data_IF_392743667559
#
_entry.id   IF_392743667559
#
_cell.length_a   1.000
_cell.length_b   1.000
_cell.length_c   1.000
_cell.angle_alpha   90.00
_cell.angle_beta   90.00
_cell.angle_gamma   90.00
#
_symmetry.space_group_name_H-M   'P 1'
#
loop_
_entity.id
_entity.type
_entity.pdbx_description
1 polymer ?
#
# COMPACT_ATOMS: atom_id res chain seq x y z
N UNK A 1 30.59 -65.09 -69.32
CA UNK A 1 31.74 -64.52 -68.04
C UNK A 1 31.19 -63.66 -67.28
N UNK A 2 30.83 -64.56 -66.16
CA UNK A 2 29.95 -63.60 -65.04
C UNK A 2 30.64 -63.94 -63.82
N UNK A 3 31.67 -62.72 -63.39
CA UNK A 3 32.50 -61.78 -62.35
C UNK A 3 31.92 -61.92 -61.07
N UNK A 4 31.76 -62.75 -60.26
CA UNK A 4 31.45 -63.10 -58.82
C UNK A 4 32.47 -62.14 -58.16
N UNK A 5 31.64 -61.12 -57.53
CA UNK A 5 32.51 -60.52 -56.31
C UNK A 5 32.66 -60.88 -54.97
N UNK A 6 33.14 -61.13 -54.41
CA UNK A 6 33.34 -61.84 -52.76
C UNK A 6 33.41 -60.75 -52.02
N UNK A 7 32.82 -60.28 -51.56
CA UNK A 7 32.42 -59.08 -50.14
C UNK A 7 33.09 -59.48 -49.00
N UNK A 8 34.21 -59.09 -48.55
CA UNK A 8 34.51 -59.81 -47.14
C UNK A 8 33.70 -58.30 -46.29
N UNK A 9 33.31 -58.69 -45.31
CA UNK A 9 32.08 -58.81 -44.14
C UNK A 9 33.30 -58.16 -42.95
N UNK A 10 33.65 -56.91 -42.60
CA UNK A 10 34.57 -56.77 -41.61
C UNK A 10 34.09 -56.90 -40.42
N UNK A 11 34.29 -57.62 -39.04
CA UNK A 11 33.24 -57.52 -38.20
C UNK A 11 34.04 -56.57 -37.06
N UNK A 12 33.09 -55.17 -37.32
CA UNK A 12 33.19 -54.20 -36.25
C UNK A 12 33.03 -54.64 -34.73
N UNK A 13 33.63 -54.45 -33.99
CA UNK A 13 33.28 -54.41 -32.52
C UNK A 13 32.72 -53.61 -31.90
N UNK A 14 31.22 -53.66 -32.08
CA UNK A 14 30.40 -52.63 -31.26
C UNK A 14 30.87 -52.09 -29.85
N UNK A 15 31.85 -51.52 -30.21
CA UNK A 15 32.25 -50.41 -28.62
C UNK A 15 31.22 -49.93 -27.44
N UNK A 16 30.82 -50.81 -26.92
CA UNK A 16 29.46 -50.39 -25.79
C UNK A 16 29.96 -49.13 -24.96
N UNK A 17 29.67 -47.98 -25.30
CA UNK A 17 29.57 -46.82 -24.41
C UNK A 17 29.84 -47.31 -22.98
N UNK A 18 31.01 -46.68 -22.84
CA UNK A 18 31.61 -47.07 -21.28
C UNK A 18 30.17 -45.94 -20.55
N UNK A 19 29.96 -46.81 -19.61
CA UNK A 19 28.70 -46.30 -18.59
C UNK A 19 29.37 -45.34 -17.87
N UNK A 20 28.73 -43.74 -18.20
CA UNK A 20 29.12 -42.46 -17.64
C UNK A 20 29.03 -42.55 -15.89
N UNK A 21 30.25 -41.97 -15.88
CA UNK A 21 31.13 -42.00 -14.59
C UNK A 21 30.36 -41.24 -13.14
N UNK A 22 29.66 -41.75 -12.64
CA UNK A 22 28.11 -41.23 -11.37
C UNK A 22 29.68 -40.23 -10.69
N UNK A 23 29.57 -38.77 -11.05
CA UNK A 23 30.12 -37.82 -10.14
C UNK A 23 29.59 -37.59 -8.82
N UNK A 24 30.00 -37.68 -7.74
CA UNK A 24 29.98 -37.47 -6.13
C UNK A 24 28.76 -36.10 -5.56
N UNK A 25 28.61 -35.94 -7.06
CA UNK A 25 27.63 -34.16 -7.04
C UNK A 25 26.08 -35.09 -7.14
N UNK A 26 26.35 -35.75 -8.18
CA UNK A 26 24.97 -36.48 -9.02
C UNK A 26 24.81 -37.51 -7.98
N UNK A 27 25.62 -38.78 -7.32
CA UNK A 27 25.45 -38.86 -6.00
C UNK A 27 24.61 -38.33 -4.77
N UNK A 28 25.17 -36.89 -4.71
CA UNK A 28 24.17 -35.93 -3.34
C UNK A 28 23.09 -35.48 -4.27
N UNK A 29 22.27 -35.90 -5.05
CA UNK A 29 20.65 -34.90 -5.80
C UNK A 29 21.10 -33.65 -6.09
N UNK A 30 22.18 -33.05 -6.05
CA UNK A 30 22.24 -31.55 -6.74
C UNK A 30 22.75 -31.48 -8.40
N UNK A 31 22.02 -32.14 -9.06
CA UNK A 31 22.52 -32.03 -10.55
C UNK A 31 22.81 -30.80 -11.12
N UNK A 32 22.01 -29.53 -10.53
CA UNK A 32 21.99 -28.57 -11.34
C UNK A 32 22.89 -27.23 -10.44
N UNK A 33 23.06 -27.54 -9.33
CA UNK A 33 24.02 -26.47 -9.15
C UNK A 33 25.63 -26.04 -9.73
N UNK A 34 26.30 -27.20 -10.31
CA UNK A 34 27.33 -26.89 -10.97
C UNK A 34 27.45 -27.33 -12.60
N UNK A 35 25.99 -26.80 -13.05
CA UNK A 35 25.48 -26.41 -14.36
C UNK A 35 25.76 -25.14 -14.05
N UNK A 36 25.07 -23.78 -13.24
CA UNK A 36 24.96 -22.67 -12.99
C UNK A 36 26.14 -22.06 -12.68
N UNK A 37 27.26 -22.80 -12.18
CA UNK A 37 28.76 -22.17 -12.15
C UNK A 37 29.64 -22.34 -13.29
N UNK A 38 29.39 -23.26 -13.36
CA UNK A 38 29.91 -23.53 -14.70
C UNK A 38 29.63 -22.66 -15.68
N UNK A 39 28.26 -22.54 -15.92
CA UNK A 39 27.71 -21.45 -17.56
C UNK A 39 28.53 -20.13 -16.94
N UNK A 40 28.31 -19.67 -15.43
CA UNK A 40 28.95 -18.33 -14.84
C UNK A 40 30.60 -18.23 -15.25
N UNK A 41 31.05 -19.25 -14.78
CA UNK A 41 32.56 -19.40 -14.81
C UNK A 41 33.30 -19.76 -16.45
N UNK A 42 32.51 -20.37 -16.93
CA UNK A 42 32.93 -20.48 -18.38
C UNK A 42 33.22 -19.83 -19.52
N UNK A 43 32.07 -18.47 -19.15
CA UNK A 43 32.11 -17.00 -20.13
C UNK A 43 31.96 -16.03 -18.95
N UNK A 44 32.66 -15.96 -18.01
CA UNK A 44 32.90 -14.77 -17.07
C UNK A 44 33.64 -13.73 -17.78
N UNK A 45 34.58 -14.10 -19.08
CA UNK A 45 35.79 -13.12 -19.40
C UNK A 45 34.76 -13.41 -21.06
N UNK A 46 33.88 -13.84 -21.41
CA UNK A 46 33.35 -13.48 -22.68
C UNK A 46 33.98 -14.00 -24.21
N UNK A 47 34.85 -14.68 -23.69
CA UNK A 47 36.25 -15.59 -24.54
C UNK A 47 35.37 -16.70 -25.63
N UNK A 48 34.25 -17.69 -24.58
CA UNK A 48 33.87 -19.06 -24.90
C UNK A 48 32.26 -18.82 -25.50
N UNK A 49 31.89 -17.69 -26.50
CA UNK A 49 30.52 -17.67 -26.71
C UNK A 49 29.51 -19.03 -27.28
N UNK A 50 30.11 -19.77 -27.72
CA UNK A 50 29.82 -20.94 -28.26
C UNK A 50 29.31 -22.10 -27.35
N UNK A 51 29.66 -21.79 -25.73
CA UNK A 51 29.77 -22.89 -24.94
C UNK A 51 28.32 -22.29 -23.39
N UNK A 52 28.20 -21.26 -23.54
CA UNK A 52 27.02 -21.26 -22.86
C UNK A 52 25.43 -21.52 -23.14
N UNK A 53 24.65 -21.77 -22.32
CA UNK A 53 23.41 -22.34 -22.57
C UNK A 53 22.67 -21.22 -23.91
N UNK A 54 22.01 -21.69 -24.91
CA UNK A 54 21.14 -21.27 -25.84
C UNK A 54 19.72 -21.55 -25.75
N UNK A 55 18.74 -20.76 -25.19
CA UNK A 55 18.47 -19.59 -25.05
C UNK A 55 19.42 -19.15 -24.00
N UNK A 56 20.46 -17.85 -23.63
CA UNK A 56 20.92 -17.74 -22.78
C UNK A 56 19.73 -17.39 -21.05
N UNK A 57 19.39 -18.01 -20.29
CA UNK A 57 18.74 -17.81 -18.69
C UNK A 57 18.97 -16.09 -18.50
N UNK A 58 18.38 -15.14 -18.68
CA UNK A 58 18.17 -14.25 -18.64
C UNK A 58 17.72 -13.97 -17.04
N UNK A 59 18.47 -12.62 -16.25
CA UNK A 59 18.13 -12.52 -14.67
C UNK A 59 16.86 -12.21 -14.94
N UNK A 60 16.00 -12.51 -13.51
CA UNK A 60 14.09 -12.85 -13.32
C UNK A 60 14.14 -11.34 -13.71
N UNK A 61 14.57 -10.22 -13.28
CA UNK A 61 14.47 -8.93 -12.98
C UNK A 61 15.11 -8.18 -14.18
N UNK A 62 15.58 -8.99 -15.28
CA UNK A 62 15.67 -8.28 -17.03
C UNK A 62 14.80 -7.72 -17.38
N UNK A 63 14.83 -6.02 -17.89
CA UNK A 63 13.61 -5.72 -18.44
C UNK A 63 12.93 -6.37 -19.53
N UNK A 64 13.97 -6.82 -20.57
CA UNK A 64 13.59 -8.03 -21.51
C UNK A 64 12.72 -9.15 -21.03
N UNK A 65 12.65 -9.51 -20.12
CA UNK A 65 11.35 -10.59 -19.23
C UNK A 65 9.75 -9.88 -18.92
N UNK A 66 10.35 -8.50 -18.80
CA UNK A 66 8.75 -7.70 -18.64
C UNK A 66 7.81 -7.48 -20.18
N UNK A 67 8.67 -7.73 -20.73
CA UNK A 67 8.60 -8.26 -22.11
C UNK A 67 7.77 -9.74 -23.00
N UNK A 68 8.13 -10.02 -21.70
CA UNK A 68 8.15 -11.82 -22.32
C UNK A 68 6.79 -12.61 -22.01
N UNK A 69 6.42 -13.06 -23.50
CA UNK A 69 4.58 -13.49 -24.07
C UNK A 69 4.30 -14.53 -22.59
N UNK A 70 5.08 -15.00 -21.81
CA UNK A 70 4.80 -16.43 -20.81
C UNK A 70 4.10 -15.15 -19.80
N UNK A 71 3.24 -15.37 -19.20
CA UNK A 71 2.53 -14.62 -18.33
C UNK A 71 3.51 -14.95 -17.29
N UNK A 72 4.14 -16.70 -16.67
CA UNK A 72 4.36 -16.50 -15.78
C UNK A 72 5.91 -15.60 -15.18
N UNK A 73 6.74 -15.71 -16.19
CA UNK A 73 7.85 -14.62 -16.12
C UNK A 73 7.49 -13.64 -16.44
N UNK A 74 6.79 -13.26 -16.82
CA UNK A 74 6.70 -11.64 -16.84
C UNK A 74 6.08 -11.08 -15.30
N UNK A 75 5.22 -11.81 -14.34
CA UNK A 75 4.54 -11.80 -13.11
C UNK A 75 5.82 -12.01 -12.45
N UNK A 76 6.70 -12.79 -12.42
CA UNK A 76 7.87 -12.49 -11.85
C UNK A 76 8.61 -11.47 -11.84
N UNK A 77 9.33 -11.21 -13.05
CA UNK A 77 9.58 -10.31 -13.63
C UNK A 77 9.13 -9.11 -12.85
N UNK A 78 8.16 -9.14 -12.79
CA UNK A 78 7.57 -7.41 -11.94
C UNK A 78 7.55 -7.93 -10.92
N UNK A 79 7.41 -8.64 -9.89
CA UNK A 79 7.78 -8.98 -8.66
C UNK A 79 9.07 -8.88 -8.11
N UNK A 80 10.07 -9.03 -9.51
CA UNK A 80 11.55 -9.29 -8.79
C UNK A 80 11.58 -7.54 -8.73
N UNK A 81 11.38 -7.33 -10.21
CA UNK A 81 11.62 -5.77 -9.77
C UNK A 81 11.43 -4.58 -8.79
N UNK A 82 9.84 -5.17 -8.05
CA UNK A 82 9.28 -4.59 -6.97
C UNK A 82 10.02 -4.78 -5.47
N UNK A 83 10.47 -5.86 -5.67
CA UNK A 83 11.50 -6.33 -4.45
C UNK A 83 12.86 -6.16 -4.74
N UNK A 84 13.51 -5.80 -6.19
CA UNK A 84 14.65 -5.09 -6.18
C UNK A 84 14.62 -3.81 -5.57
N UNK A 85 13.22 -3.12 -5.96
CA UNK A 85 13.11 -1.85 -5.30
C UNK A 85 12.74 -1.63 -4.10
N UNK A 86 12.46 -2.84 -3.45
CA UNK A 86 12.34 -2.75 -1.78
C UNK A 86 13.58 -1.72 -0.89
N UNK A 87 14.52 -2.09 -1.18
CA UNK A 87 15.93 -1.06 -0.81
C UNK A 87 15.91 0.64 -0.67
N UNK A 88 15.57 0.62 -1.93
CA UNK A 88 14.95 2.26 -2.72
C UNK A 88 13.65 2.37 -1.98
N UNK A 89 13.01 2.11 -2.22
CA UNK A 89 11.97 2.12 -1.30
C UNK A 89 11.69 3.06 0.31
N UNK A 90 12.81 1.80 1.14
CA UNK A 90 12.64 1.78 2.33
C UNK A 90 13.81 3.44 2.55
N UNK A 91 14.80 3.99 1.63
CA UNK A 91 15.97 4.78 1.67
C UNK A 91 14.52 6.13 1.35
N UNK A 92 14.09 6.31 0.49
CA UNK A 92 13.57 7.30 0.05
C UNK A 92 12.35 7.27 0.96
N UNK A 93 11.04 6.69 1.96
CA UNK A 93 10.62 6.30 2.99
C UNK A 93 11.11 7.01 4.10
N UNK A 94 12.60 6.34 4.36
CA UNK A 94 13.68 7.39 5.43
C UNK A 94 13.46 8.81 5.35
N UNK A 95 14.34 9.13 3.98
CA UNK A 95 14.58 10.36 3.39
C UNK A 95 13.46 10.90 3.94
N UNK A 96 11.76 10.77 3.29
CA UNK A 96 10.91 11.47 3.23
C UNK A 96 10.29 11.72 5.14
N UNK A 97 10.91 10.68 6.10
CA UNK A 97 10.69 10.99 7.40
C UNK A 97 11.22 11.94 8.56
N UNK A 98 12.68 12.00 7.42
CA UNK A 98 13.31 13.15 8.20
C UNK A 98 13.30 14.32 7.55
N UNK A 99 12.18 14.71 6.33
CA UNK A 99 11.77 15.98 5.96
C UNK A 99 10.66 16.41 6.80
N UNK A 100 9.87 15.04 7.14
CA UNK A 100 8.54 15.57 8.18
C UNK A 100 7.69 16.39 7.09
N UNK A 101 6.79 16.10 7.69
CA UNK A 101 5.11 16.65 7.50
C UNK A 101 4.82 17.53 7.91
N UNK A 102 6.27 18.76 7.48
CA UNK A 102 5.77 20.22 8.41
C UNK A 102 5.89 20.83 7.16
N UNK A 103 7.41 21.48 7.21
CA UNK A 103 7.04 22.97 6.28
C UNK A 103 6.98 22.34 4.20
N UNK A 104 7.39 20.77 4.20
CA UNK A 104 6.78 20.60 3.08
C UNK A 104 6.49 20.01 2.90
N UNK A 105 5.68 19.68 3.02
CA UNK A 105 4.02 18.95 3.18
C UNK A 105 2.62 19.45 2.75
N UNK A 106 2.67 21.27 2.42
CA UNK A 106 1.60 22.01 2.28
C UNK A 106 0.87 21.42 1.27
N UNK A 107 1.00 20.88 0.20
CA UNK A 107 0.00 19.64 -0.26
C UNK A 107 -0.28 18.46 -0.16
N UNK A 108 -0.10 18.24 0.95
CA UNK A 108 0.35 16.58 1.57
C UNK A 108 0.76 15.42 1.01
N UNK A 109 1.60 15.96 -0.24
CA UNK A 109 2.26 14.96 -1.05
C UNK A 109 3.19 14.34 0.16
N UNK A 110 4.09 14.84 0.91
CA UNK A 110 4.83 13.63 1.78
C UNK A 110 3.96 12.47 2.62
N UNK A 111 2.80 13.30 2.96
CA UNK A 111 1.34 12.06 3.87
C UNK A 111 1.10 11.55 2.97
N UNK A 112 0.50 11.65 1.40
CA UNK A 112 0.17 10.72 0.45
C UNK A 112 1.01 9.77 0.37
N UNK A 113 2.11 9.96 0.01
CA UNK A 113 3.63 9.10 -0.17
C UNK A 113 3.59 8.08 0.60
N UNK A 114 3.47 8.25 2.39
CA UNK A 114 3.87 7.52 3.43
C UNK A 114 2.50 6.74 3.69
N UNK A 115 1.10 7.04 3.55
CA UNK A 115 0.46 6.31 3.18
C UNK A 115 -0.22 5.38 2.33
N UNK A 116 0.73 5.39 1.04
CA UNK A 116 0.79 4.74 -0.23
C UNK A 116 2.03 3.67 -0.20
N UNK A 117 3.03 3.68 0.76
CA UNK A 117 4.18 3.01 1.31
C UNK A 117 3.65 2.35 2.52
N UNK A 118 2.82 2.52 3.24
CA UNK A 118 1.77 2.00 4.14
C UNK A 118 1.03 0.43 3.36
N UNK A 119 0.67 0.76 2.07
CA UNK A 119 -0.06 -0.11 1.20
C UNK A 119 0.68 -1.04 0.09
N UNK A 120 2.27 -0.79 0.71
CA UNK A 120 3.13 -1.63 -0.24
C UNK A 120 2.44 -3.22 -0.25
N UNK A 121 3.02 -3.44 -1.44
CA UNK A 121 3.00 -5.70 -0.96
C UNK A 121 3.34 -5.80 -0.22
N UNK A 122 5.08 -4.84 -0.05
CA UNK A 122 6.25 -5.73 0.75
C UNK A 122 5.88 -5.66 2.45
N UNK A 123 5.64 -6.38 3.16
CA UNK A 123 5.58 -6.25 4.11
C UNK A 123 6.61 -5.34 5.20
N UNK A 124 8.01 -5.79 5.05
CA UNK A 124 9.37 -4.69 5.20
C UNK A 124 8.99 -3.35 4.99
N UNK A 125 8.64 -2.74 3.41
CA UNK A 125 8.26 -1.57 3.36
C UNK A 125 7.36 -0.77 4.39
N UNK A 126 6.07 -1.54 4.22
CA UNK A 126 5.03 -1.21 5.41
C UNK A 126 5.58 -0.98 6.74
N UNK A 127 6.02 -1.71 7.03
CA UNK A 127 6.35 -1.96 8.74
C UNK A 127 7.63 -0.58 8.18
N UNK A 128 9.08 -0.74 7.24
CA UNK A 128 9.41 0.65 7.61
C UNK A 128 8.77 2.20 7.73
N UNK A 129 7.81 2.37 6.54
CA UNK A 129 6.58 3.42 6.64
C UNK A 129 6.15 3.84 8.06
N UNK A 130 5.83 3.15 8.78
CA UNK A 130 4.82 2.91 9.64
C UNK A 130 6.04 3.41 11.17
N UNK A 131 7.39 3.00 11.22
CA UNK A 131 8.38 3.33 12.44
C UNK A 131 8.49 4.30 11.76
N UNK A 132 8.65 4.96 10.49
CA UNK A 132 9.18 6.49 10.27
C UNK A 132 8.59 7.27 10.59
N UNK A 133 6.90 6.51 10.64
CA UNK A 133 5.37 7.66 10.95
C UNK A 133 5.48 7.74 12.66
N UNK A 134 5.94 6.85 13.05
CA UNK A 134 6.30 6.89 14.83
C UNK A 134 7.51 7.39 15.02
N UNK A 135 8.77 7.72 14.27
CA UNK A 135 9.56 8.30 14.82
C UNK A 135 9.39 9.91 14.49
N UNK A 136 8.90 10.43 13.63
CA UNK A 136 8.43 11.43 12.96
C UNK A 136 7.37 12.16 13.71
N UNK A 137 6.28 11.09 14.68
CA UNK A 137 5.44 11.85 15.87
C UNK A 137 6.18 11.90 16.63
N UNK A 138 7.04 11.43 17.35
CA UNK A 138 7.70 11.48 18.47
C UNK A 138 8.78 12.39 18.88
N UNK A 139 9.07 13.29 17.59
CA UNK A 139 10.22 13.92 16.99
C UNK A 139 9.44 15.48 17.91
N UNK A 140 10.50 16.23 18.30
CA UNK A 140 10.41 17.69 18.76
C UNK A 140 9.81 18.09 17.72
N UNK A 141 8.65 19.62 17.72
CA UNK A 141 7.59 20.20 16.66
C UNK A 141 8.68 21.17 15.46
N UNK A 142 8.17 20.97 14.78
CA UNK A 142 9.51 21.81 13.21
C UNK A 142 9.35 23.27 14.11
N UNK A 143 10.50 24.03 14.18
CA UNK A 143 10.52 24.81 14.78
C UNK A 143 9.94 26.18 13.62
N UNK A 144 9.67 26.24 12.71
CA UNK A 144 9.16 26.64 11.76
C UNK A 144 7.82 27.26 11.65
N UNK A 145 7.13 25.87 11.77
CA UNK A 145 5.79 25.61 11.47
C UNK A 145 4.98 25.10 12.51
N UNK A 146 5.62 24.93 13.48
CA UNK A 146 4.87 24.30 14.85
C UNK A 146 4.09 23.29 14.78
N UNK A 147 3.97 22.66 13.86
CA UNK A 147 2.98 21.48 13.28
C UNK A 147 4.17 20.24 14.09
N UNK A 148 3.37 19.44 14.91
CA UNK A 148 4.22 18.78 15.67
C UNK A 148 4.65 17.41 15.13
N UNK A 149 3.84 17.08 14.03
CA UNK A 149 3.82 15.51 13.61
C UNK A 149 3.10 15.10 11.90
N UNK A 150 3.48 13.79 11.84
CA UNK A 150 2.71 13.73 10.31
C UNK A 150 1.58 12.98 11.00
N UNK A 151 0.63 12.69 11.92
CA UNK A 151 -0.44 12.56 12.39
C UNK A 151 -1.56 13.50 12.03
N UNK A 152 -2.01 13.14 10.45
CA UNK A 152 -2.81 13.43 10.32
C UNK A 152 -4.47 12.85 10.44
N UNK A 153 -5.52 13.06 10.31
CA UNK A 153 -6.13 12.23 10.83
C UNK A 153 -6.46 11.20 9.75
N UNK A 154 -6.05 11.30 8.31
CA UNK A 154 -5.87 10.43 7.31
C UNK A 154 -4.54 9.39 7.64
N UNK A 155 -3.56 9.76 8.02
CA UNK A 155 -2.78 8.88 8.82
C UNK A 155 -3.49 8.00 9.74
N UNK A 156 -3.55 8.72 11.22
CA UNK A 156 -4.20 7.84 11.95
C UNK A 156 -5.72 7.05 11.69
N UNK A 157 -6.41 7.65 10.59
CA UNK A 157 -7.48 5.92 9.79
C UNK A 157 -6.64 5.04 9.74
N UNK A 158 -6.09 5.58 8.97
CA UNK A 158 -4.88 4.00 7.82
C UNK A 158 -4.34 3.29 8.88
N UNK A 159 -3.37 3.75 9.92
CA UNK A 159 -2.76 3.41 11.13
C UNK A 159 -4.32 2.29 12.05
N UNK A 160 -5.16 2.95 12.46
CA UNK A 160 -6.35 2.14 13.14
C UNK A 160 -6.62 0.81 12.12
N UNK A 161 -6.85 1.34 10.58
CA UNK A 161 -7.65 -0.08 9.78
C UNK A 161 -6.43 -0.74 9.74
N UNK A 162 -4.83 -0.50 9.97
CA UNK A 162 -3.80 -1.51 9.84
C UNK A 162 -3.86 -2.85 11.52
N UNK A 163 -4.00 -1.76 12.46
CA UNK A 163 -4.10 -2.46 13.68
C UNK A 163 -4.93 -2.84 14.27
N UNK A 164 -6.01 -2.70 13.97
CA UNK A 164 -7.69 -3.31 14.54
C UNK A 164 -8.85 -3.79 13.41
N UNK A 165 -8.75 -3.04 12.40
CA UNK A 165 -9.89 -4.16 11.41
C UNK A 165 -9.55 -5.01 10.85
N UNK A 166 -10.79 -5.69 10.94
CA UNK A 166 -11.05 -7.43 10.61
C UNK A 166 -11.92 -7.39 8.91
N UNK A 167 -11.56 -8.22 8.62
CA UNK A 167 -12.17 -8.66 7.30
C UNK A 167 -13.89 -9.14 7.92
N UNK A 168 -14.35 -9.32 6.72
CA UNK A 168 -15.91 -10.26 7.48
C UNK A 168 -15.71 -11.39 7.78
N UNK A 169 -14.77 -12.15 7.43
CA UNK A 169 -14.21 -13.33 7.58
C UNK A 169 -13.62 -13.25 9.73
N UNK A 170 -13.64 -12.52 10.08
CA UNK A 170 -13.09 -12.16 11.16
C UNK A 170 -11.55 -12.08 11.79
N UNK A 171 -10.70 -12.44 9.90
CA UNK A 171 -9.25 -12.29 9.83
C UNK A 171 -8.94 -11.23 10.10
N UNK A 172 -7.52 -10.10 10.91
CA UNK A 172 -6.84 -9.03 10.36
C UNK A 172 -6.63 -9.14 9.03
N UNK A 173 -7.04 -7.95 8.59
CA UNK A 173 -6.72 -7.30 7.37
C UNK A 173 -5.45 -7.11 7.16
N UNK A 174 -4.27 -7.09 8.05
CA UNK A 174 -3.00 -6.93 8.48
C UNK A 174 -2.51 -8.19 8.63
N UNK A 175 -2.10 -9.26 7.91
CA UNK A 175 -1.63 -10.42 8.09
C UNK A 175 -0.01 -10.62 8.79
N UNK A 176 0.09 -9.41 9.05
CA UNK A 176 1.55 -9.31 10.10
C UNK A 176 1.36 -8.94 11.51
N UNK A 177 1.44 -10.46 12.30
CA UNK A 177 1.15 -9.43 13.75
C UNK A 177 2.42 -8.37 14.09
N UNK A 178 3.79 -8.29 13.74
CA UNK A 178 4.46 -7.25 13.81
C UNK A 178 3.77 -5.63 13.32
N UNK A 179 3.66 -5.54 12.26
CA UNK A 179 3.27 -4.60 11.32
C UNK A 179 1.62 -3.71 12.31
N UNK A 180 1.00 -4.99 12.71
CA UNK A 180 0.00 -4.61 13.70
C UNK A 180 0.44 -3.62 14.99
N UNK A 181 1.11 -4.65 15.36
CA UNK A 181 1.78 -3.92 16.47
C UNK A 181 2.74 -2.75 16.60
N UNK A 182 3.70 -2.66 15.46
CA UNK A 182 4.12 -1.55 15.56
C UNK A 182 2.95 0.02 14.93
N UNK A 183 2.11 -0.20 14.06
CA UNK A 183 0.73 0.25 14.05
C UNK A 183 0.15 0.81 14.77
N UNK A 184 -0.28 0.14 16.08
CA UNK A 184 -0.57 0.30 17.36
C UNK A 184 0.21 1.02 18.15
N UNK A 185 1.67 1.03 18.24
CA UNK A 185 2.21 1.98 19.04
C UNK A 185 2.37 2.84 18.44
N UNK A 186 2.51 3.37 17.11
CA UNK A 186 2.49 4.51 16.62
C UNK A 186 1.39 5.37 16.63
N UNK A 187 0.19 4.39 16.56
CA UNK A 187 -1.10 5.57 16.93
C UNK A 187 -1.07 6.00 18.07
N UNK A 188 -0.74 5.26 19.28
CA UNK A 188 -0.57 5.70 21.08
C UNK A 188 0.31 7.06 20.78
N UNK A 189 1.99 7.17 19.85
CA UNK A 189 2.31 8.59 19.92
C UNK A 189 1.78 9.46 19.41
N UNK A 190 0.80 9.05 18.25
CA UNK A 190 0.27 10.12 17.24
C UNK A 190 -1.13 10.26 18.21
N UNK A 191 -1.66 9.90 19.21
CA UNK A 191 -2.65 10.46 19.75
C UNK A 191 -2.75 10.03 21.34
N UNK A 192 -2.17 10.53 22.28
CA UNK A 192 -1.52 10.30 23.40
C UNK A 192 -2.96 10.73 24.41
N UNK A 193 -3.78 11.18 23.82
CA UNK A 193 -5.01 11.59 24.72
C UNK A 193 -6.28 10.42 24.40
N UNK A 194 -6.04 9.89 23.19
CA UNK A 194 -7.31 8.89 22.34
C UNK A 194 -7.51 7.49 23.24
N UNK A 195 -8.35 7.46 24.07
CA UNK A 195 -8.23 6.44 24.74
C UNK A 195 -7.92 4.97 23.88
N UNK A 196 -7.32 4.40 24.06
CA UNK A 196 -6.46 3.11 23.27
C UNK A 196 -7.61 2.63 23.04
N UNK A 197 -7.95 2.23 21.60
CA UNK A 197 -8.92 1.46 20.51
C UNK A 197 -10.10 1.00 21.41
N UNK A 198 -10.91 0.57 20.82
CA UNK A 198 -11.86 -1.05 21.88
C UNK A 198 -10.68 -1.51 22.62
N UNK A 199 -10.74 -1.12 23.86
CA UNK A 199 -9.75 -2.18 24.78
C UNK A 199 -10.17 -3.36 24.34
N UNK A 200 -9.67 -4.24 23.67
CA UNK A 200 -9.59 -5.83 23.43
C UNK A 200 -9.69 -6.08 25.27
N UNK A 201 -10.59 -6.26 25.60
CA UNK A 201 -10.56 -7.08 27.19
C UNK A 201 -10.12 -8.27 26.94
N UNK A 202 -8.19 -7.97 27.01
CA UNK A 202 -7.77 -9.32 26.66
C UNK A 202 -8.57 -10.38 27.64
N UNK A 203 -9.16 -11.05 26.56
CA UNK A 203 -10.07 -12.77 27.30
C UNK A 203 -9.01 -13.35 27.66
N UNK A 204 -8.50 -13.15 28.51
CA UNK A 204 -7.57 -14.08 29.51
C UNK A 204 -7.27 -15.45 28.61
N UNK A 205 -6.03 -14.98 27.93
CA UNK A 205 -5.51 -15.78 26.74
C UNK A 205 -5.83 -17.42 27.48
N UNK A 206 -7.10 -18.48 26.91
CA UNK A 206 -7.62 -19.20 28.02
C UNK A 206 -6.49 -20.13 27.86
N UNK A 207 -5.63 -20.36 29.14
CA UNK A 207 -4.88 -20.71 28.97
C UNK A 207 -4.37 -22.70 28.51
N UNK A 208 -4.78 -22.82 26.96
CA UNK A 208 -4.78 -23.77 26.63
C UNK A 208 -3.37 -24.58 27.57
N UNK A 209 -4.33 -26.02 28.04
CA UNK A 209 -3.69 -26.66 29.07
C UNK A 209 -2.39 -27.16 28.13
N UNK A 210 -0.90 -26.91 28.52
CA UNK A 210 -0.02 -27.48 28.38
C UNK A 210 0.01 -28.95 27.72
N UNK A 211 0.31 -29.11 26.47
CA UNK A 211 0.29 -30.32 25.68
C UNK A 211 1.03 -31.10 27.02
N UNK A 212 -0.02 -31.95 27.67
CA UNK A 212 0.46 -33.22 28.86
C UNK A 212 1.62 -33.70 28.33
N UNK A 213 2.62 -33.73 28.23
CA UNK A 213 4.13 -34.45 27.97
C UNK A 213 3.41 -35.76 28.51
N UNK A 214 3.85 -36.45 27.07
CA UNK A 214 3.14 -38.13 27.13
C UNK A 214 4.38 -38.96 27.69
N UNK A 215 3.77 -39.57 28.87
CA UNK A 215 4.96 -40.74 29.47
C UNK A 215 6.40 -41.22 28.47
N UNK A 216 7.41 -40.89 29.02
CA UNK A 216 8.49 -41.81 28.67
C UNK A 216 8.28 -43.27 28.45
N UNK A 217 8.35 -43.31 26.73
CA UNK A 217 8.59 -44.78 26.14
C UNK A 217 9.79 -45.10 26.64
N UNK A 218 9.86 -45.76 27.77
CA UNK A 218 10.70 -47.19 28.13
C UNK A 218 11.96 -47.76 27.05
N UNK A 219 13.29 -47.26 27.45
CA UNK A 219 14.24 -48.39 27.38
C UNK A 219 14.04 -49.68 26.29
N UNK A 220 15.29 -49.42 24.98
CA UNK A 220 15.31 -50.05 24.54
C UNK A 220 16.89 -49.78 23.99
N UNK A 221 18.18 -50.72 24.88
CA UNK A 221 19.04 -50.93 24.67
C UNK A 221 19.26 -51.14 23.52
N UNK A 222 20.45 -50.80 22.42
CA UNK A 222 20.94 -51.83 21.31
C UNK A 222 22.29 -51.40 20.95
N UNK A 223 23.30 -51.84 21.77
CA UNK A 223 25.16 -51.45 21.61
C UNK A 223 25.07 -52.20 20.10
N UNK A 224 25.68 -51.15 19.67
CA UNK A 224 27.24 -51.50 18.92
C UNK A 224 27.85 -49.93 18.35
N UNK A 225 28.68 -49.47 18.76
CA UNK A 225 30.05 -49.81 18.38
C UNK A 225 30.75 -49.03 17.45
N UNK A 226 31.69 -48.13 17.41
CA UNK A 226 32.94 -47.13 16.91
C UNK A 226 32.14 -46.27 16.35
N UNK A 227 33.49 -45.39 16.29
CA UNK A 227 34.61 -45.48 16.23
C UNK A 227 35.13 -43.80 17.07
N UNK A 228 36.13 -43.15 17.54
CA UNK A 228 36.89 -42.31 18.08
C UNK A 228 37.25 -41.78 16.98
N UNK A 229 37.16 -40.45 16.57
CA UNK A 229 37.77 -39.47 15.79
C UNK A 229 38.17 -38.28 17.02
N UNK A 230 39.34 -38.41 17.24
CA UNK A 230 39.90 -37.50 18.07
C UNK A 230 40.69 -36.57 17.04
N UNK A 231 40.95 -35.31 17.66
CA UNK A 231 41.15 -34.23 16.32
C UNK A 231 41.69 -32.83 17.56
N UNK A 232 42.91 -33.00 17.73
CA UNK A 232 43.07 -31.85 18.95
C UNK A 232 43.69 -30.57 18.10
N UNK A 233 43.56 -29.41 18.76
CA UNK A 233 44.11 -28.02 18.07
C UNK A 233 43.12 -26.30 17.58
N UNK A 234 43.51 -25.96 17.67
CA UNK A 234 44.35 -25.29 18.58
C UNK A 234 44.23 -23.61 18.98
N UNK A 235 44.11 -23.16 20.41
CA UNK A 235 43.57 -21.61 20.98
C UNK A 235 44.91 -20.97 19.95
N UNK A 236 44.48 -19.79 19.49
CA UNK A 236 45.39 -18.50 19.26
C UNK A 236 44.65 -17.50 19.03
N UNK A 237 44.69 -16.72 20.30
CA UNK A 237 44.34 -15.46 21.02
C UNK A 237 45.24 -14.80 19.76
N UNK A 238 44.80 -13.64 18.91
CA UNK A 238 44.95 -12.40 18.12
C UNK A 238 44.31 -11.32 18.23
N UNK A 239 44.49 -10.17 19.20
CA UNK A 239 44.14 -8.98 18.71
C UNK A 239 44.42 -8.21 17.73
N UNK A 240 43.99 -7.83 16.84
CA UNK A 240 44.32 -6.76 16.18
C UNK A 240 42.98 -5.79 15.52
N UNK A 241 43.49 -4.48 16.06
CA UNK A 241 42.46 -3.88 15.74
C UNK A 241 42.97 -3.09 14.17
N UNK A 242 41.66 -2.93 13.69
CA UNK A 242 41.99 -2.58 12.18
C UNK A 242 40.67 -1.02 12.21
N UNK A 243 42.28 0.23 11.99
CA UNK A 243 41.63 1.21 11.68
C UNK A 243 41.43 1.32 10.29
N UNK A 244 40.13 1.60 10.12
CA UNK A 244 39.80 2.12 8.95
C UNK A 244 40.21 3.44 8.74
N UNK A 245 40.79 3.68 8.22
CA UNK A 245 41.49 4.77 7.16
C UNK A 245 40.33 4.97 6.02
N UNK A 246 40.02 6.59 6.84
CA UNK A 246 38.66 7.09 5.64
C UNK A 246 40.22 7.58 4.46
N UNK A 247 39.67 7.11 3.29
CA UNK A 247 40.48 7.80 1.56
C UNK A 247 39.33 7.67 0.37
N UNK A 248 38.37 8.79 0.66
CA UNK A 248 37.78 9.27 -0.91
C UNK A 248 37.89 10.00 -0.91
N UNK A 249 39.02 11.16 -1.05
CA UNK A 249 38.90 12.33 -1.59
C UNK A 249 38.04 12.67 -2.68
N UNK A 250 37.42 13.53 -3.18
CA UNK A 250 36.78 14.20 -4.35
C UNK A 250 37.89 14.15 -5.74
N UNK A 251 37.52 13.74 -7.17
CA UNK A 251 38.40 14.62 -8.17
C UNK A 251 37.06 15.22 -8.99
N UNK A 252 36.79 16.51 -9.54
CA UNK A 252 35.90 16.58 -10.50
C UNK A 252 36.52 17.28 -11.50
N UNK A 253 36.47 16.95 -12.42
CA UNK A 253 37.04 17.79 -13.89
C UNK A 253 35.57 17.26 -14.80
N UNK A 254 35.23 18.45 -15.43
CA UNK A 254 35.18 18.92 -16.43
C UNK A 254 35.23 18.36 -17.67
N UNK A 255 34.02 18.33 -18.25
CA UNK A 255 34.03 19.60 -20.21
C UNK A 255 34.97 19.06 -21.28
N UNK A 256 34.04 18.13 -22.21
CA UNK A 256 35.02 19.06 -23.63
C UNK A 256 33.56 18.79 -24.65
N UNK A 257 33.39 20.02 -24.57
CA UNK A 257 32.33 20.56 -25.97
C UNK A 257 33.19 20.06 -27.41
N UNK A 258 32.39 19.81 -28.48
CA UNK A 258 32.94 20.00 -29.68
C UNK A 258 32.10 20.36 -30.51
N UNK A 259 31.85 21.11 -31.20
CA UNK A 259 30.62 21.78 -32.67
C UNK A 259 31.03 20.91 -34.00
N UNK A 260 29.79 21.15 -34.38
CA UNK A 260 29.93 21.06 -36.24
C UNK A 260 28.26 20.70 -36.40
N UNK A 261 27.80 21.69 -36.33
CA UNK A 261 27.34 22.48 -37.88
C UNK A 261 26.65 21.77 -39.28
N UNK A 262 25.01 22.40 -39.44
CA UNK A 262 25.07 23.04 -40.57
C UNK A 262 24.64 21.80 -41.35
N UNK A 263 23.42 22.40 -42.04
CA UNK A 263 22.34 21.52 -43.21
C UNK A 263 20.80 22.30 -42.92
N UNK A 264 19.40 22.87 -43.28
CA UNK A 264 19.24 23.61 -44.15
C UNK A 264 18.79 22.58 -45.11
N UNK A 265 17.71 22.64 -45.62
CA UNK A 265 16.87 22.51 -46.36
C UNK A 265 15.36 23.02 -46.22
N UNK A 266 14.74 23.88 -47.19
CA UNK A 266 13.45 24.78 -47.25
C UNK A 266 12.80 24.07 -48.20
N UNK A 267 11.82 23.88 -47.68
CA UNK A 267 10.65 23.89 -48.48
C UNK A 267 9.07 24.14 -48.14
N UNK A 268 8.51 25.02 -49.48
CA UNK A 268 7.82 26.09 -49.40
C UNK A 268 6.61 25.14 -49.98
N UNK A 269 5.50 24.82 -49.35
CA UNK A 269 4.28 24.80 -50.54
C UNK A 269 3.22 25.69 -50.12
N UNK A 270 2.31 26.52 -51.06
CA UNK A 270 1.69 27.96 -50.91
C UNK A 270 -0.11 27.47 -50.39
N UNK A 271 -0.45 28.20 -49.55
CA UNK A 271 -1.82 28.79 -49.24
C UNK A 271 -3.26 28.16 -50.53
N UNK A 272 -4.39 28.24 -50.00
CA UNK A 272 -5.40 28.77 -50.25
C UNK A 272 -6.18 27.76 -51.20
N UNK A 273 -7.31 27.20 -50.85
CA UNK A 273 -8.33 27.60 -51.72
C UNK A 273 -10.06 27.06 -50.51
N UNK A 274 -10.78 28.64 -50.58
CA UNK A 274 -11.97 28.45 -49.62
C UNK A 274 -12.92 27.99 -50.70
N UNK A 275 -14.43 27.80 -49.86
CA UNK A 275 -15.45 27.99 -50.44
C UNK A 275 -15.96 26.10 -50.67
N UNK A 276 -16.88 25.49 -50.43
CA UNK A 276 -18.32 25.04 -50.86
C UNK A 276 -18.99 24.21 -49.97
N UNK A 277 -19.99 24.14 -49.68
CA UNK A 277 -21.57 23.32 -49.73
C UNK A 277 -21.58 22.73 -48.71
N UNK A 278 -22.53 23.12 -48.19
CA UNK A 278 -23.51 22.79 -47.02
C UNK A 278 -24.41 21.86 -48.24
N UNK A 279 -24.40 20.20 -47.35
CA UNK A 279 -26.04 19.92 -47.76
C UNK A 279 -25.80 18.30 -48.09
N UNK A 280 -26.10 17.43 -46.94
CA UNK A 280 -26.97 15.77 -46.77
C UNK A 280 -26.62 14.97 -45.87
N UNK A 281 -27.94 15.65 -45.43
CA UNK A 281 -28.72 14.62 -43.99
C UNK A 281 -29.03 13.43 -44.86
N UNK A 282 -28.08 12.43 -45.27
CA UNK A 282 -29.11 11.54 -45.33
C UNK A 282 -29.36 10.28 -44.36
N UNK A 283 -30.17 9.48 -43.86
CA UNK A 283 -30.47 8.60 -42.96
C UNK A 283 -29.68 7.25 -43.07
N UNK A 284 -29.09 6.98 -41.33
CA UNK A 284 -28.17 5.52 -41.64
C UNK A 284 -29.56 4.74 -40.96
N UNK A 285 -30.15 3.82 -42.09
CA UNK A 285 -30.89 2.81 -41.94
C UNK A 285 -29.88 1.81 -40.77
N UNK A 286 -30.78 1.61 -39.94
CA UNK A 286 -30.26 0.72 -39.16
C UNK A 286 -30.45 -0.92 -39.66
N UNK A 287 -29.32 -1.70 -39.88
CA UNK A 287 -29.42 -2.75 -40.08
C UNK A 287 -29.88 -3.74 -38.91
N UNK A 288 -31.35 -4.26 -38.81
CA UNK A 288 -31.35 -5.49 -37.55
C UNK A 288 -30.99 -7.13 -38.30
N UNK A 289 -29.44 -7.39 -37.15
CA UNK A 289 -29.12 -8.17 -37.69
C UNK A 289 -30.12 -9.32 -36.89
N UNK A 290 -31.02 -11.07 -37.81
CA UNK A 290 -31.45 -11.52 -36.95
C UNK A 290 -30.00 -12.29 -35.88
N UNK A 291 -31.11 -12.44 -34.71
CA UNK A 291 -30.16 -13.22 -33.74
C UNK A 291 -30.85 -14.65 -33.39
N UNK A 292 -30.07 -15.53 -33.93
CA UNK A 292 -30.52 -17.09 -34.05
C UNK A 292 -30.34 -17.63 -32.28
N UNK A 293 -31.58 -17.62 -31.97
CA UNK A 293 -31.70 -18.24 -30.84
C UNK A 293 -31.61 -20.10 -30.69
N UNK A 294 -30.45 -20.28 -30.14
CA UNK A 294 -29.94 -21.73 -30.21
C UNK A 294 -30.91 -22.65 -29.22
N UNK A 295 -31.53 -23.73 -29.84
CA UNK A 295 -31.97 -24.66 -29.11
C UNK A 295 -31.54 -25.21 -27.60
N UNK A 296 -32.63 -24.97 -26.88
CA UNK A 296 -31.81 -25.56 -25.40
C UNK A 296 -32.50 -26.90 -25.13
N UNK A 297 -31.74 -27.69 -24.83
CA UNK A 297 -31.69 -29.21 -25.16
C UNK A 297 -32.07 -29.22 -22.98
N UNK A 298 -33.00 -29.71 -22.43
CA UNK A 298 -33.84 -30.27 -21.63
C UNK A 298 -32.80 -31.30 -20.99
N UNK A 299 -32.39 -31.20 -19.33
CA UNK A 299 -31.71 -32.07 -18.45
C UNK A 299 -32.27 -31.77 -17.06
N UNK A 300 -32.90 -32.59 -16.77
CA UNK A 300 -33.90 -32.82 -15.55
C UNK A 300 -34.77 -31.72 -14.87
N UNK A 301 -36.08 -31.58 -15.27
CA UNK A 301 -37.26 -31.24 -14.73
C UNK A 301 -37.31 -30.38 -13.59
N UNK A 302 -36.33 -28.96 -14.30
CA UNK A 302 -37.23 -28.03 -13.22
C UNK A 302 -37.15 -26.93 -14.06
N UNK A 303 -38.37 -26.08 -14.14
CA UNK A 303 -38.27 -24.81 -15.17
C UNK A 303 -37.46 -24.01 -14.34
N UNK A 304 -36.22 -23.44 -15.25
CA UNK A 304 -35.67 -22.37 -14.99
C UNK A 304 -36.50 -20.99 -15.92
N UNK A 305 -37.21 -19.91 -15.22
CA UNK A 305 -37.41 -19.14 -15.61
C UNK A 305 -36.47 -18.39 -16.53
N UNK A 306 -36.43 -17.87 -17.99
CA UNK A 306 -35.31 -17.19 -18.48
C UNK A 306 -35.66 -15.64 -17.99
N UNK A 307 -34.42 -15.63 -17.45
CA UNK A 307 -33.91 -14.05 -17.04
C UNK A 307 -33.37 -12.62 -18.44
N UNK A 308 -34.19 -12.23 -19.17
CA UNK A 308 -33.68 -11.42 -20.16
C UNK A 308 -32.51 -10.52 -19.46
N UNK A 309 -31.61 -10.23 -19.70
CA UNK A 309 -30.61 -9.01 -19.40
C UNK A 309 -30.60 -8.86 -20.79
N UNK A 310 -31.56 -7.28 -20.39
CA UNK A 310 -31.16 -6.17 -21.24
C UNK A 310 -29.84 -5.80 -21.73
N UNK A 311 -29.43 -5.27 -23.24
CA UNK A 311 -28.04 -4.95 -23.28
C UNK A 311 -28.09 -3.40 -22.45
N UNK A 312 -26.72 -3.03 -21.42
CA UNK A 312 -26.97 -1.41 -21.08
C UNK A 312 -25.93 -0.80 -22.04
N UNK A 313 -26.40 -0.19 -22.75
CA UNK A 313 -25.41 1.11 -23.62
C UNK A 313 -24.94 1.63 -22.36
N UNK A 314 -23.40 2.13 -22.55
CA UNK A 314 -22.76 3.08 -22.06
C UNK A 314 -23.25 4.54 -23.05
N UNK A 315 -23.95 5.31 -22.02
CA UNK A 315 -23.66 6.56 -22.77
C UNK A 315 -23.04 6.98 -21.72
N UNK A 316 -21.65 7.77 -22.45
CA UNK A 316 -20.42 8.31 -21.73
C UNK A 316 -21.31 10.11 -22.12
N UNK A 317 -21.33 11.03 -21.26
CA UNK A 317 -21.69 11.78 -21.35
C UNK A 317 -20.81 13.09 -20.40
N UNK A 318 -19.77 13.69 -21.03
CA UNK A 318 -18.66 14.46 -20.87
C UNK A 318 -19.06 15.74 -21.28
N UNK A 319 -19.75 17.19 -20.12
CA UNK A 319 -20.17 17.82 -20.95
C UNK A 319 -19.24 18.72 -20.23
N UNK A 320 -18.88 19.25 -21.43
CA UNK A 320 -17.84 20.37 -21.18
C UNK A 320 -18.40 21.78 -20.91
N UNK A 321 -17.90 22.61 -19.93
CA UNK A 321 -18.16 23.77 -19.94
C UNK A 321 -16.84 24.65 -19.73
N UNK A 322 -16.39 25.55 -21.13
CA UNK A 322 -15.62 26.24 -21.62
C UNK A 322 -16.70 27.50 -21.07
N UNK A 323 -15.02 28.41 -20.06
CA UNK A 323 -15.72 29.98 -20.13
C UNK A 323 -14.49 30.53 -20.24
N UNK A 324 -14.31 31.49 -21.25
CA UNK A 324 -13.45 32.05 -21.48
C UNK A 324 -12.88 33.47 -20.38
N UNK A 325 -11.74 33.38 -20.26
CA UNK A 325 -10.89 34.93 -19.70
C UNK A 325 -9.59 35.19 -20.90
N UNK A 326 -9.58 35.62 -22.03
CA UNK A 326 -8.33 37.07 -22.29
C UNK A 326 -8.07 37.43 -21.80
N UNK A 327 -6.40 37.04 -21.68
CA UNK A 327 -5.31 38.37 -21.41
C UNK A 327 -4.02 37.91 -21.88
N UNK A 328 -4.15 39.20 -22.40
CA UNK A 328 -2.55 38.99 -23.15
C UNK A 328 -1.03 39.37 -22.45
N UNK A 329 -0.39 38.87 -22.13
CA UNK A 329 1.00 39.69 -22.30
C UNK A 329 2.01 38.98 -22.62
N UNK A 330 2.78 39.46 -23.55
CA UNK A 330 4.16 39.25 -23.86
C UNK A 330 4.95 38.96 -23.23
N UNK A 331 6.11 38.03 -23.62
CA UNK A 331 7.47 36.91 -22.86
C UNK A 331 8.36 37.35 -23.65
N UNK A 332 9.11 38.44 -23.25
CA UNK A 332 10.77 38.89 -24.05
C UNK A 332 11.76 37.63 -23.25
N UNK A 333 12.76 37.21 -23.63
CA UNK A 333 13.49 36.33 -22.59
C UNK A 333 14.78 37.44 -21.64
N UNK A 334 14.86 37.61 -20.58
CA UNK A 334 15.91 38.11 -20.08
C UNK A 334 17.10 37.21 -19.70
N UNK A 335 18.53 37.19 -19.74
CA UNK A 335 19.24 36.53 -19.60
C UNK A 335 19.53 37.03 -17.99
N UNK A 336 20.03 36.31 -17.07
CA UNK A 336 20.51 36.34 -16.04
C UNK A 336 22.40 36.01 -16.05
N UNK A 337 23.52 36.92 -16.09
CA UNK A 337 24.91 36.98 -16.03
C UNK A 337 24.54 36.74 -14.40
N UNK A 338 25.51 36.06 -14.16
CA UNK A 338 26.52 35.96 -12.81
C UNK A 338 27.69 36.68 -12.69
N UNK A 339 27.97 37.05 -12.28
CA UNK A 339 28.69 38.00 -11.61
C UNK A 339 29.27 37.50 -10.29
N UNK A 340 30.51 37.23 -10.20
CA UNK A 340 31.34 36.95 -8.71
C UNK A 340 32.02 38.56 -8.41
N UNK A 341 31.41 38.91 -6.97
CA UNK A 341 32.17 39.78 -6.43
C UNK A 341 32.36 39.32 -4.85
N UNK A 342 33.39 39.47 -4.48
CA UNK A 342 34.36 38.95 -3.33
C UNK A 342 34.25 40.80 -2.61
N UNK A 343 33.91 40.10 -1.37
CA UNK A 343 33.86 41.09 -0.22
C UNK A 343 33.57 40.50 0.86
N UNK A 344 34.27 40.39 1.95
CA UNK A 344 35.23 41.36 2.58
C UNK A 344 35.08 41.13 4.16
N UNK A 345 36.16 40.92 5.35
CA UNK A 345 36.00 40.87 6.84
C UNK A 345 35.69 42.23 7.03
N UNK A 346 34.61 42.13 7.45
CA UNK A 346 34.88 43.73 8.56
C UNK A 346 33.88 43.04 9.51
N UNK A 347 34.48 43.65 10.36
CA UNK A 347 34.53 43.75 12.16
C UNK A 347 33.41 44.16 12.76
N UNK A 348 32.34 43.63 13.66
CA UNK A 348 31.16 44.18 13.89
C UNK A 348 31.48 43.95 15.60
N UNK A 349 31.21 45.11 16.19
CA UNK A 349 31.60 45.11 17.34
C UNK A 349 30.41 44.98 18.17
N UNK A 350 31.09 44.29 19.75
CA UNK A 350 30.42 43.70 20.43
C UNK A 350 29.73 44.93 20.98
N UNK A 351 28.25 45.07 20.98
CA UNK A 351 27.38 45.71 21.72
C UNK A 351 26.69 45.44 22.71
N UNK A 352 27.24 45.33 23.70
CA UNK A 352 26.19 44.77 25.32
C UNK A 352 24.65 44.61 25.45
N UNK A 353 24.28 43.36 25.51
CA UNK A 353 22.71 43.65 25.54
C UNK A 353 21.61 44.00 27.17
N UNK A 354 21.33 45.11 26.65
CA UNK A 354 20.92 45.39 27.86
C UNK A 354 19.74 44.77 28.85
N UNK A 355 20.17 44.98 30.26
CA UNK A 355 19.36 43.86 31.24
C UNK A 355 17.67 44.53 31.38
N UNK A 356 17.05 43.34 30.91
CA UNK A 356 15.39 43.17 30.55
C UNK A 356 15.12 43.29 32.38
N UNK A 357 14.03 43.97 32.88
CA UNK A 357 13.73 44.19 34.33
C UNK A 357 13.03 42.75 34.48
N UNK A 358 13.14 43.02 36.27
CA UNK A 358 12.73 41.65 36.97
C UNK A 358 11.28 41.20 37.04
N UNK A 359 10.45 40.26 36.89
CA UNK A 359 8.74 40.46 37.29
C UNK A 359 8.66 40.20 38.28
N UNK A 360 8.43 41.46 38.83
CA UNK A 360 7.34 41.73 40.36
C UNK A 360 6.42 40.82 40.29
N UNK A 361 6.63 40.09 41.32
CA UNK A 361 6.36 38.98 42.34
C UNK A 361 4.94 39.67 42.99
N UNK A 362 3.82 39.39 42.84
CA UNK A 362 2.35 39.81 43.35
C UNK A 362 2.10 38.73 44.24
N UNK A 363 2.05 39.16 46.02
CA UNK A 363 1.69 38.12 46.58
C UNK A 363 0.54 37.63 46.50
N UNK A 364 0.43 36.59 45.89
CA UNK A 364 -1.07 36.13 45.69
C UNK A 364 -1.32 35.48 47.58
N UNK A 365 -2.09 35.90 47.98
CA UNK A 365 -2.67 35.19 49.26
C UNK A 365 -3.81 34.04 49.10
N UNK A 366 -3.18 32.76 49.21
CA UNK A 366 -3.89 31.35 49.90
C UNK A 366 -4.73 31.98 50.18
N UNK A 367 -6.22 31.80 49.57
CA UNK A 367 -7.04 31.44 50.54
C UNK A 367 -7.48 29.79 50.30
N UNK A 368 -7.67 29.61 51.68
CA UNK A 368 -7.57 28.45 51.92
C UNK A 368 -9.09 28.24 50.90
N UNK A 369 -9.20 27.05 50.13
CA UNK A 369 -9.95 26.32 49.11
C UNK A 369 -10.26 25.12 49.90
N UNK A 370 -11.88 25.38 50.16
CA UNK A 370 -12.33 24.15 51.01
C UNK A 370 -12.14 22.85 50.33
N UNK A 371 -12.27 21.81 50.46
CA UNK A 371 -12.52 20.37 49.26
C UNK A 371 -13.39 19.95 48.64
N UNK A 372 -13.60 21.04 47.44
CA UNK A 372 -14.22 20.66 46.27
C UNK A 372 -14.77 19.13 46.06
N UNK A 373 -16.06 18.52 46.93
CA UNK A 373 -15.92 17.48 46.34
C UNK A 373 -16.38 17.17 44.87
N UNK A 374 -15.49 16.46 43.67
CA UNK A 374 -15.78 16.15 42.54
C UNK A 374 -17.26 15.60 42.73
N UNK A 375 -18.18 15.95 42.67
CA UNK A 375 -19.41 15.20 42.48
C UNK A 375 -18.95 14.42 40.78
N UNK A 376 -18.42 13.03 40.50
CA UNK A 376 -18.63 12.29 39.37
C UNK A 376 -20.26 12.09 39.30
N UNK A 377 -20.88 12.49 38.46
CA UNK A 377 -22.05 12.86 37.76
C UNK A 377 -22.56 10.86 38.28
N UNK A 378 -22.82 10.57 38.46
CA UNK A 378 -23.29 8.62 38.15
C UNK A 378 -23.76 8.18 36.97
N UNK A 379 -23.08 7.71 35.85
CA UNK A 379 -23.80 7.65 34.58
C UNK A 379 -24.79 6.68 34.77
N UNK A 380 -25.99 7.19 34.67
CA UNK A 380 -27.42 6.07 34.77
C UNK A 380 -27.11 5.50 33.65
N UNK A 381 -27.33 4.19 33.17
CA UNK A 381 -27.53 3.34 32.06
C UNK A 381 -28.61 3.88 31.15
N UNK A 382 -28.45 4.15 30.27
CA UNK A 382 -29.77 4.70 28.99
C UNK A 382 -30.14 3.92 28.75
N UNK A 383 -31.58 3.38 28.78
CA UNK A 383 -32.47 2.58 28.72
C UNK A 383 -32.61 2.87 26.88
N UNK A 384 -31.09 1.84 26.23
CA UNK A 384 -32.05 1.72 24.83
C UNK A 384 -33.33 1.56 24.02
N UNK A 385 -33.93 2.16 23.07
CA UNK A 385 -34.93 1.81 23.21
C UNK A 385 -35.03 1.40 21.40
N UNK A 386 -35.64 -0.02 21.21
CA UNK A 386 -35.21 0.35 19.47
C UNK A 386 -36.63 0.18 19.09
N UNK A 387 -36.60 0.36 17.89
CA UNK A 387 -37.65 0.88 16.96
C UNK A 387 -37.82 0.24 15.39
N UNK A 388 -38.68 0.59 14.39
CA UNK A 388 -38.47 -0.18 13.13
C UNK A 388 -38.89 1.28 12.04
N UNK A 389 -38.29 1.30 11.16
CA UNK A 389 -38.73 2.38 9.91
C UNK A 389 -40.19 1.71 9.59
N UNK A 390 -41.17 2.70 9.19
CA UNK A 390 -42.21 2.25 8.76
C UNK A 390 -42.46 2.95 7.28
N UNK A 391 -41.94 3.91 7.36
CA UNK A 391 -41.77 4.79 5.56
C UNK A 391 -41.24 6.54 5.90
N UNK A 392 -40.65 6.63 4.58
CA UNK A 392 -39.66 7.54 4.59
C UNK A 392 -40.56 8.48 3.52
N UNK A 393 -40.72 9.69 3.87
CA UNK A 393 -40.74 10.55 2.70
C UNK A 393 -39.81 11.76 2.14
N UNK A 394 -38.96 11.42 1.34
CA UNK A 394 -37.83 11.75 1.31
C UNK A 394 -37.82 13.28 0.55
N UNK A 395 -39.02 13.46 0.17
CA UNK A 395 -39.10 15.12 -0.42
C UNK A 395 -39.39 15.82 0.57
N UNK A 396 -39.50 15.32 2.09
CA UNK A 396 -39.59 16.49 3.21
C UNK A 396 -38.79 16.09 4.07
N UNK A 397 -37.85 14.86 4.09
CA UNK A 397 -36.50 14.35 5.01
C UNK A 397 -37.47 13.74 6.20
N UNK A 398 -38.67 13.36 5.80
CA UNK A 398 -39.39 12.67 7.47
C UNK A 398 -39.42 11.63 7.11
N UNK A 399 -39.36 10.86 8.45
CA UNK A 399 -38.92 9.05 8.53
C UNK A 399 -40.33 9.00 9.73
N UNK A 400 -41.11 8.17 9.60
CA UNK A 400 -41.95 7.47 10.12
C UNK A 400 -41.44 6.06 10.83
N UNK A 401 -41.71 6.18 12.27
CA UNK A 401 -41.21 4.81 13.28
C UNK A 401 -41.71 4.60 14.31
N UNK A 402 -42.11 3.20 14.09
CA UNK A 402 -42.84 2.59 15.08
C UNK A 402 -42.24 2.18 16.45
N UNK A 403 -42.73 2.16 17.28
CA UNK A 403 -42.15 1.22 18.88
C UNK A 403 -43.19 1.02 19.68
N UNK A 404 -43.05 -0.57 20.53
CA UNK A 404 -44.02 -0.31 21.75
C UNK A 404 -43.60 0.69 22.82
N UNK A 405 -42.76 1.33 23.26
CA UNK A 405 -42.33 1.98 24.38
C UNK A 405 -42.86 3.67 23.94
N UNK A 406 -42.94 5.06 24.59
CA UNK A 406 -43.17 6.17 24.49
C UNK A 406 -41.65 6.95 24.38
N UNK A 407 -41.55 7.75 23.45
CA UNK A 407 -40.29 8.34 23.43
C UNK A 407 -40.69 9.87 23.63
N UNK A 408 -38.78 10.87 24.24
CA UNK A 408 -39.39 11.84 23.86
C UNK A 408 -39.00 12.65 22.75
N UNK A 409 -39.61 13.96 22.32
CA UNK A 409 -39.32 14.67 21.58
C UNK A 409 -37.83 15.12 21.83
N UNK A 410 -37.34 15.69 20.50
CA UNK A 410 -35.84 15.83 20.27
C UNK A 410 -34.70 14.82 21.01
N UNK A 411 -35.05 13.37 21.30
CA UNK A 411 -34.33 12.23 21.04
C UNK A 411 -33.21 11.96 19.49
N UNK A 412 -32.73 12.04 19.51
CA UNK A 412 -31.59 11.29 18.70
C UNK A 412 -31.58 9.51 18.44
N UNK A 413 -31.75 9.59 17.43
CA UNK A 413 -32.14 8.21 16.91
C UNK A 413 -31.26 7.47 15.85
N UNK A 414 -30.46 6.41 15.38
CA UNK A 414 -29.60 6.10 14.66
C UNK A 414 -30.68 4.56 14.18
N UNK A 415 -30.24 4.91 12.57
CA UNK A 415 -31.10 3.66 11.62
C UNK A 415 -29.62 2.61 10.76
N UNK A 416 -30.14 2.02 10.92
CA UNK A 416 -29.14 0.74 10.82
C UNK A 416 -30.09 -0.28 9.38
N UNK A 417 -29.46 -0.73 8.31
CA UNK A 417 -30.00 -1.54 7.49
C UNK A 417 -29.24 -2.70 7.83
N UNK A 418 -29.83 -3.85 7.99
CA UNK A 418 -29.18 -5.45 7.90
C UNK A 418 -29.16 -5.71 6.09
N UNK A 419 -27.48 -5.46 5.86
CA UNK A 419 -26.84 -6.51 4.43
C UNK A 419 -26.72 -7.70 5.20
N UNK A 420 -25.67 -8.09 3.98
CA UNK A 420 -25.86 -9.50 4.14
C UNK A 420 -24.48 -9.87 4.93
N UNK A 421 -23.58 -8.35 4.72
CA UNK A 421 -22.42 -8.89 5.43
C UNK A 421 -22.54 -8.33 7.22
N UNK A 422 -24.07 -8.20 7.91
CA UNK A 422 -24.36 -7.31 8.92
C UNK A 422 -25.03 -6.23 8.70
N UNK A 423 -25.23 -5.86 10.03
CA UNK A 423 -26.14 -4.28 10.32
C UNK A 423 -25.12 -3.15 10.52
N UNK A 424 -25.45 -2.30 9.04
CA UNK A 424 -24.38 -0.99 9.21
C UNK A 424 -25.33 0.42 9.60
N UNK A 425 -25.34 1.26 9.93
CA UNK A 425 -25.17 2.66 10.54
C UNK A 425 -25.51 3.40 8.94
N UNK A 426 -26.76 3.71 8.68
CA UNK A 426 -26.94 4.47 7.70
C UNK A 426 -27.45 5.86 8.14
N UNK A 427 -27.79 6.23 8.78
CA UNK A 427 -28.67 7.75 9.18
C UNK A 427 -28.75 8.42 10.47
N UNK A 428 -28.99 9.40 11.14
CA UNK A 428 -28.61 9.93 12.60
C UNK A 428 -30.51 10.63 11.97
N UNK A 429 -31.22 10.56 12.52
CA UNK A 429 -32.46 11.38 12.27
C UNK A 429 -32.47 12.37 14.39
N UNK A 430 -33.69 12.98 14.14
CA UNK A 430 -34.31 13.94 15.42
C UNK A 430 -35.40 13.38 15.36
N UNK A 431 -36.12 13.04 16.78
CA UNK A 431 -37.94 12.73 17.05
C UNK A 431 -38.02 14.70 16.80
N UNK A 432 -39.31 14.75 15.96
CA UNK A 432 -39.97 16.18 16.07
C UNK A 432 -41.40 16.11 16.39
N UNK A 433 -41.39 14.67 16.58
CA UNK A 433 -43.19 14.92 16.73
C UNK A 433 -43.33 13.20 17.36
N UNK A 434 -44.17 12.81 18.26
CA UNK A 434 -44.25 11.93 18.98
C UNK A 434 -45.99 11.55 19.25
N UNK A 435 -46.46 10.77 18.35
CA UNK A 435 -48.07 10.67 18.56
C UNK A 435 -48.61 8.58 18.88
N UNK A 436 -48.42 8.76 20.47
CA UNK A 436 -48.60 7.60 20.97
C UNK A 436 -46.70 6.18 20.28
N UNK A 437 -47.69 5.03 20.07
CA UNK A 437 -46.61 4.12 19.09
C UNK A 437 -45.80 4.59 17.81
N UNK A 438 -46.44 5.93 17.53
CA UNK A 438 -45.90 6.30 15.95
C UNK A 438 -45.39 7.96 16.07
N UNK A 439 -44.14 7.88 15.75
CA UNK A 439 -43.45 9.14 15.90
C UNK A 439 -42.72 9.20 14.41
N UNK A 440 -42.52 10.76 14.28
CA UNK A 440 -41.99 11.13 12.92
C UNK A 440 -40.71 11.88 13.36
N UNK A 441 -39.35 11.67 12.69
CA UNK A 441 -38.65 12.19 12.97
C UNK A 441 -37.82 12.81 11.75
N UNK A 442 -36.76 13.52 11.94
CA UNK A 442 -36.00 14.03 10.38
C UNK A 442 -34.88 13.69 10.32
N UNK A 443 -34.26 13.57 9.16
CA UNK A 443 -33.21 13.12 8.86
C UNK A 443 -32.54 14.70 9.38
N UNK A 444 -31.22 14.37 9.88
CA UNK A 444 -29.88 15.10 10.35
C UNK A 444 -29.21 15.04 9.07
N UNK A 445 -28.75 13.89 8.00
CA UNK A 445 -27.71 13.74 6.77
C UNK A 445 -28.87 13.52 5.39
N UNK A 446 -29.07 14.43 4.31
CA UNK A 446 -29.78 14.12 3.37
C UNK A 446 -28.88 12.86 2.69
N UNK A 447 -27.78 12.36 2.76
CA UNK A 447 -27.24 11.65 1.94
C UNK A 447 -27.64 10.16 2.73
N UNK A 448 -27.81 9.88 4.40
CA UNK A 448 -28.06 9.14 4.62
C UNK A 448 -30.02 8.69 4.68
N UNK A 449 -30.43 9.65 4.11
CA UNK A 449 -32.02 9.75 4.15
C UNK A 449 -32.34 9.11 2.64
N UNK A 450 -31.94 8.91 1.73
CA UNK A 450 -32.00 8.36 0.21
C UNK A 450 -31.56 6.61 0.58
N UNK A 451 -30.70 6.60 1.40
CA UNK A 451 -30.27 5.23 1.78
C UNK A 451 -31.18 4.47 2.97
N UNK A 452 -32.21 4.72 3.55
CA UNK A 452 -33.31 4.80 4.48
C UNK A 452 -34.45 4.01 3.53
N UNK A 453 -35.05 3.02 4.24
CA UNK A 453 -35.70 1.74 3.81
C UNK A 453 -36.77 1.17 4.83
N UNK A 454 -38.15 1.24 4.78
CA UNK A 454 -39.08 0.49 4.96
C UNK A 454 -38.75 -0.80 5.81
N UNK A 455 -38.93 -1.08 7.35
CA UNK A 455 -38.06 -2.31 8.16
C UNK A 455 -36.58 -2.22 8.63
N UNK A 456 -35.87 -0.85 8.39
CA UNK A 456 -34.51 -0.91 9.06
C UNK A 456 -34.68 -0.69 11.00
N UNK A 457 -33.64 -0.80 11.19
CA UNK A 457 -33.70 -0.78 12.59
C UNK A 457 -33.14 0.76 13.16
N UNK A 458 -34.19 1.02 13.79
CA UNK A 458 -33.80 2.43 14.47
C UNK A 458 -33.19 2.27 16.18
N UNK A 459 -32.39 2.79 16.46
CA UNK A 459 -32.00 2.32 18.08
C UNK A 459 -32.14 4.31 18.30
N UNK A 460 -32.76 4.00 19.56
CA UNK A 460 -33.39 5.32 19.91
C UNK A 460 -32.36 5.56 21.43
N UNK A 461 -31.54 6.72 21.89
CA UNK A 461 -30.70 7.41 23.08
C UNK A 461 -31.21 7.91 23.42
#
# INVERSE_FOLDING_TARGET
MATLAISTASSGHAQVPAAPQSTIWRFMGIPQGLQKIRDVTINRRGNHPNLERKPPLKRIGDPANLESTNPAIKAAAEIKVAEDMKAQKIKAIKFLAKMGCGCYDKEGKITDALIAAMDDCTPDVRLAAIEAIGTTASGECCSKCGSTSCCSEKVTKRLSEIAYERDDSGCHLEPSAEIRKAAADALCICCPNRATGPIEEDVPEETLPEPTKEPETISGEGETGGEAIQGEGGEAAGNSAESVEDNADADSEEEKKKKNAAGDDTTVIDTATEVQNLTLFQAAKIETSDVEVGSVKMIGGMAIQPVTISPVTATEDFDAVAAAATVDQASTPISISLSDEVFGSALIDETEPAALPAPIALPIHEANAAPKQSFVPKTVPQKQVVATVIGVDQRTGRVILRSGQAMRPDASVTVYHQYLTGERLIAHLLIKSVNGNVWVAVATDEVGLIKIEAGDRAVCF
#
